data_IF_183388145569
#
_entry.id   IF_183388145569
#
_cell.length_a   1.000
_cell.length_b   1.000
_cell.length_c   1.000
_cell.angle_alpha   90.00
_cell.angle_beta   90.00
_cell.angle_gamma   90.00
#
_symmetry.space_group_name_H-M   'P 1'
#
loop_
_entity.id
_entity.type
_entity.pdbx_description
1 polymer ?
#
# COMPACT_ATOMS: atom_id res chain seq x y z
N UNK A 1 26.05 -10.73 -2.84
CA UNK A 1 24.28 -9.70 -3.45
C UNK A 1 24.22 -8.99 -2.68
N UNK A 2 23.76 -7.63 -2.81
CA UNK A 2 23.79 -6.29 -2.15
C UNK A 2 22.20 -5.54 -2.77
N UNK A 3 21.54 -5.55 -1.73
CA UNK A 3 20.05 -4.42 -2.49
C UNK A 3 20.65 -2.72 -1.58
N UNK A 4 20.05 -2.41 -2.49
CA UNK A 4 20.17 -0.58 -2.63
C UNK A 4 18.56 -0.32 -1.76
N UNK A 5 18.04 0.47 -0.95
CA UNK A 5 17.16 0.96 0.38
C UNK A 5 17.11 2.18 -0.36
N UNK A 6 16.36 2.30 -0.81
CA UNK A 6 15.39 3.62 -0.61
C UNK A 6 14.65 4.11 0.58
N UNK A 7 14.78 5.22 1.38
CA UNK A 7 13.66 5.10 2.11
C UNK A 7 13.19 6.78 2.65
N UNK A 8 14.77 7.77 2.73
CA UNK A 8 14.63 8.94 3.02
C UNK A 8 14.34 10.05 1.95
N UNK A 9 14.01 10.94 1.55
CA UNK A 9 14.11 11.81 0.83
C UNK A 9 15.22 12.75 0.34
N UNK A 10 15.73 12.55 1.67
CA UNK A 10 17.13 13.68 1.63
C UNK A 10 18.17 12.92 1.84
N UNK A 11 18.34 11.76 1.98
CA UNK A 11 19.52 10.52 1.57
C UNK A 11 19.68 10.61 0.53
N UNK A 12 21.14 11.03 -0.19
CA UNK A 12 21.47 11.22 -1.83
C UNK A 12 22.37 9.84 -2.17
N UNK A 13 22.47 8.69 -1.11
CA UNK A 13 22.87 7.45 -1.38
C UNK A 13 22.23 6.41 -0.58
N UNK A 14 21.96 5.36 -1.65
CA UNK A 14 20.61 4.36 -1.06
C UNK A 14 21.69 3.12 0.52
N UNK A 15 20.70 2.84 0.94
CA UNK A 15 20.97 2.36 1.77
C UNK A 15 21.34 0.80 1.37
N UNK A 16 22.63 0.43 1.98
CA UNK A 16 23.37 -0.93 1.21
C UNK A 16 23.17 -2.38 2.37
N UNK A 17 22.04 -3.39 2.02
CA UNK A 17 21.56 -4.37 2.53
C UNK A 17 22.46 -4.81 1.74
N UNK A 18 23.29 -5.75 2.77
CA UNK A 18 24.39 -6.87 2.62
C UNK A 18 24.30 -8.34 3.36
N UNK A 19 23.48 -8.33 4.95
CA UNK A 19 23.65 -9.21 5.46
C UNK A 19 21.82 -8.99 6.12
N UNK A 20 21.61 -10.13 7.00
CA UNK A 20 20.44 -9.92 7.96
C UNK A 20 20.13 -8.51 8.34
N UNK A 21 21.82 -8.05 9.28
CA UNK A 21 21.56 -7.74 10.09
C UNK A 21 21.29 -5.84 9.42
N UNK A 22 21.77 -5.50 8.05
CA UNK A 22 21.77 -4.21 7.84
C UNK A 22 20.04 -4.24 7.31
N UNK A 23 19.41 -5.27 6.97
CA UNK A 23 17.87 -5.41 7.20
C UNK A 23 17.21 -5.25 8.36
N UNK A 24 17.36 -5.63 9.28
CA UNK A 24 17.19 -5.51 10.77
C UNK A 24 17.32 -4.52 10.81
N UNK A 25 18.11 -3.75 10.70
CA UNK A 25 18.50 -2.38 10.98
C UNK A 25 17.55 -1.29 10.40
N UNK A 26 17.60 -1.43 9.25
CA UNK A 26 16.71 -0.89 7.99
C UNK A 26 15.29 -0.58 8.89
N UNK A 27 14.89 -2.14 9.10
CA UNK A 27 13.74 -2.08 9.84
C UNK A 27 13.50 -1.78 11.13
N UNK A 28 14.17 -1.64 11.74
CA UNK A 28 14.65 -0.58 13.25
C UNK A 28 14.69 0.88 13.27
N UNK A 29 15.09 0.95 11.94
CA UNK A 29 15.21 2.61 11.76
C UNK A 29 13.93 3.12 11.45
N UNK A 30 13.17 2.47 10.42
CA UNK A 30 12.09 2.72 9.85
C UNK A 30 10.85 2.77 11.22
N UNK A 31 11.00 1.69 11.94
CA UNK A 31 10.22 2.02 13.27
C UNK A 31 10.04 2.77 13.99
N UNK A 32 11.52 3.41 14.36
CA UNK A 32 12.26 4.47 15.24
C UNK A 32 11.34 5.58 14.43
N UNK A 33 11.32 6.00 13.25
CA UNK A 33 10.95 6.97 12.50
C UNK A 33 9.57 7.02 12.35
N UNK A 34 8.52 6.02 12.27
CA UNK A 34 7.34 6.15 12.46
C UNK A 34 6.49 5.95 13.14
N UNK A 35 7.10 6.25 14.63
CA UNK A 35 6.63 6.74 16.13
C UNK A 35 6.78 8.44 15.81
N UNK A 36 6.82 8.71 15.13
CA UNK A 36 6.56 10.28 14.72
C UNK A 36 5.54 10.62 13.81
N UNK A 37 5.29 9.62 12.71
CA UNK A 37 4.64 9.86 12.07
C UNK A 37 2.96 9.59 11.93
N UNK A 38 1.87 10.20 11.27
CA UNK A 38 0.61 9.91 11.23
C UNK A 38 0.56 8.84 10.37
N UNK A 39 1.42 8.98 8.85
CA UNK A 39 1.51 7.66 8.12
C UNK A 39 2.57 6.69 8.31
N UNK A 40 2.64 5.46 8.41
CA UNK A 40 3.08 4.64 8.23
C UNK A 40 4.46 4.55 7.19
N UNK A 41 5.57 4.38 7.36
CA UNK A 41 6.51 4.96 6.50
C UNK A 41 6.95 2.84 5.55
N UNK A 42 7.40 3.62 4.16
CA UNK A 42 7.67 2.59 3.19
C UNK A 42 9.05 2.85 2.50
N UNK A 43 9.78 1.95 2.49
CA UNK A 43 11.06 2.34 1.75
C UNK A 43 11.15 0.74 0.55
N UNK A 44 11.79 1.17 -0.60
CA UNK A 44 12.12 0.56 -1.87
C UNK A 44 13.00 -0.43 -1.38
N UNK A 45 13.04 -1.38 -2.15
CA UNK A 45 14.30 -2.02 -2.05
C UNK A 45 14.78 -2.48 -3.29
N UNK A 46 15.91 -2.11 -4.22
CA UNK A 46 16.01 -2.35 -5.61
C UNK A 46 17.45 -3.16 -5.66
N UNK A 47 17.35 -3.98 -6.67
CA UNK A 47 18.43 -4.92 -7.42
C UNK A 47 18.74 -4.50 -8.60
N UNK A 48 20.07 -4.38 -9.21
CA UNK A 48 20.28 -3.25 -10.56
C UNK A 48 21.58 -4.27 -10.96
N UNK A 49 22.39 -5.66 -10.11
CA UNK A 49 23.04 -6.29 -10.84
C UNK A 49 22.66 -6.96 -12.05
N UNK A 50 22.20 -8.20 -11.76
CA UNK A 50 22.10 -9.53 -12.97
C UNK A 50 21.01 -9.07 -13.46
N UNK A 51 19.59 -9.23 -12.60
CA UNK A 51 18.32 -8.79 -12.51
C UNK A 51 17.67 -7.82 -12.43
N UNK A 52 16.47 -7.36 -12.77
CA UNK A 52 16.09 -6.18 -12.18
C UNK A 52 14.78 -6.96 -11.35
N UNK A 53 14.98 -6.65 -9.99
CA UNK A 53 14.11 -6.64 -8.70
C UNK A 53 13.67 -5.82 -8.12
N UNK A 54 12.67 -5.35 -7.52
CA UNK A 54 11.93 -4.01 -6.42
C UNK A 54 11.03 -5.03 -5.67
N UNK A 55 10.98 -4.20 -4.21
CA UNK A 55 10.47 -4.57 -2.88
C UNK A 55 9.95 -3.53 -2.41
N UNK A 56 8.82 -3.51 -2.10
CA UNK A 56 8.76 -2.45 -1.29
C UNK A 56 8.38 -2.99 0.26
N UNK A 57 8.98 -2.50 1.39
CA UNK A 57 8.69 -3.06 2.80
C UNK A 57 7.70 -1.94 3.48
N UNK A 58 6.77 -1.81 4.68
CA UNK A 58 6.39 -0.98 5.11
C UNK A 58 6.35 -1.90 6.66
N UNK A 59 6.43 -0.31 7.47
CA UNK A 59 6.51 -0.68 8.71
C UNK A 59 5.39 0.26 9.71
N UNK A 60 4.61 -0.59 9.99
CA UNK A 60 3.50 0.04 11.02
C UNK A 60 3.54 -0.12 12.53
N UNK A 61 4.05 0.67 13.55
CA UNK A 61 4.52 0.38 14.72
C UNK A 61 3.25 0.88 15.75
N UNK A 62 2.03 1.49 15.14
CA UNK A 62 1.11 1.58 16.03
C UNK A 62 0.18 0.45 15.86
N UNK A 63 0.44 -0.21 14.93
CA UNK A 63 -0.46 -1.49 14.85
C UNK A 63 0.75 -2.64 15.16
N UNK A 64 1.62 -2.71 14.92
CA UNK A 64 2.85 -3.78 15.28
C UNK A 64 2.88 -4.78 14.06
N UNK A 65 2.28 -4.34 13.31
CA UNK A 65 2.26 -4.44 11.72
C UNK A 65 3.02 -4.21 10.95
N UNK A 66 3.02 -4.68 9.70
CA UNK A 66 3.92 -4.28 8.03
C UNK A 66 3.51 -4.95 7.14
N UNK A 67 4.11 -4.57 6.11
CA UNK A 67 3.55 -5.11 4.47
C UNK A 67 4.98 -5.42 3.87
N UNK A 68 4.79 -6.51 3.00
CA UNK A 68 5.80 -6.36 1.80
C UNK A 68 5.82 -6.78 0.13
N UNK A 69 5.84 -5.98 -0.56
CA UNK A 69 5.61 -6.48 -2.20
C UNK A 69 7.06 -6.77 -2.87
N UNK A 70 6.95 -7.47 -3.84
CA UNK A 70 7.90 -8.19 -4.28
C UNK A 70 7.53 -7.67 -5.91
N UNK A 71 8.10 -7.80 -7.05
CA UNK A 71 8.04 -7.28 -8.37
C UNK A 71 9.57 -7.46 -9.35
N UNK A 72 9.64 -8.48 -9.73
CA UNK A 72 10.66 -9.14 -10.72
C UNK A 72 10.37 -9.45 -12.37
N UNK A 73 11.15 -10.12 -12.95
CA UNK A 73 10.55 -10.47 -14.63
C UNK A 73 9.87 -11.65 -14.48
N UNK A 74 9.61 -12.68 -12.87
CA UNK A 74 8.57 -13.66 -12.93
C UNK A 74 7.38 -13.12 -13.02
N UNK A 75 7.18 -12.05 -12.28
CA UNK A 75 5.59 -11.54 -11.93
C UNK A 75 5.48 -10.49 -10.48
N UNK A 76 4.81 -10.54 -9.69
CA UNK A 76 4.68 -9.76 -8.23
C UNK A 76 3.81 -10.54 -7.20
N UNK A 77 4.65 -10.11 -6.16
CA UNK A 77 3.89 -10.80 -4.55
C UNK A 77 3.48 -9.90 -3.77
N UNK A 78 2.97 -10.09 -2.95
CA UNK A 78 2.60 -9.22 -1.69
C UNK A 78 2.22 -10.26 -0.58
N UNK A 79 2.65 -9.99 0.49
CA UNK A 79 2.22 -10.65 2.08
C UNK A 79 0.45 -10.41 2.39
N UNK A 80 0.46 -11.43 2.63
CA UNK A 80 -0.95 -11.72 2.97
C UNK A 80 -1.48 -12.40 4.58
N UNK A 81 -2.11 -11.77 5.16
CA UNK A 81 -2.23 -12.40 6.53
C UNK A 81 -3.02 -11.60 7.55
N UNK A 82 -3.45 -10.29 6.65
CA UNK A 82 -4.08 -9.37 7.73
C UNK A 82 -5.69 -9.49 7.56
N UNK A 83 -6.35 -9.62 9.14
CA UNK A 83 -7.68 -9.82 8.96
C UNK A 83 -8.28 -8.27 8.81
N UNK A 84 -7.15 -6.90 8.46
CA UNK A 84 -7.99 -5.47 8.46
C UNK A 84 -8.59 -5.87 7.09
N UNK A 85 -9.98 -5.23 7.03
CA UNK A 85 -10.82 -5.02 6.08
C UNK A 85 -10.20 -3.40 5.11
N UNK A 86 -10.32 -2.99 4.17
CA UNK A 86 -10.33 -1.56 3.23
C UNK A 86 -8.58 -1.78 2.85
N UNK A 87 -8.02 -0.47 2.84
CA UNK A 87 -6.96 0.02 2.55
C UNK A 87 -6.23 0.69 3.94
N UNK A 88 -4.79 0.45 3.71
CA UNK A 88 -3.78 0.86 4.70
C UNK A 88 -2.97 1.80 3.71
N UNK A 89 -2.55 3.14 4.32
CA UNK A 89 -2.21 4.12 3.54
C UNK A 89 -0.09 4.07 4.13
N UNK A 90 0.47 3.69 2.84
CA UNK A 90 2.13 4.25 3.66
C UNK A 90 2.29 5.17 2.95
N UNK A 91 3.58 5.74 3.62
CA UNK A 91 4.20 7.11 2.82
C UNK A 91 5.30 6.55 2.38
N UNK A 92 5.77 6.64 1.29
CA UNK A 92 6.77 6.71 0.43
C UNK A 92 7.92 8.20 0.05
N UNK A 93 8.31 8.51 0.94
CA UNK A 93 9.37 9.39 0.07
C UNK A 93 8.25 10.52 0.12
N UNK A 94 7.23 10.91 1.14
CA UNK A 94 6.22 11.83 0.49
C UNK A 94 4.90 11.32 -0.30
N UNK A 95 5.26 10.22 -0.99
CA UNK A 95 4.04 9.70 -1.56
C UNK A 95 3.23 8.50 -0.75
N UNK A 96 2.36 8.94 -0.63
CA UNK A 96 1.57 8.09 0.07
C UNK A 96 0.55 7.08 -1.21
N UNK A 97 0.75 6.02 -0.45
CA UNK A 97 0.09 4.93 -1.04
C UNK A 97 -0.73 3.81 -0.16
N UNK A 98 -1.69 3.51 -0.74
CA UNK A 98 -2.87 2.35 -0.66
C UNK A 98 -2.60 1.05 -0.61
N UNK A 99 -2.71 0.48 0.12
CA UNK A 99 -2.18 -0.93 -0.05
C UNK A 99 -3.38 -1.93 0.86
N UNK A 100 -3.82 -3.13 0.63
CA UNK A 100 -5.17 -3.76 1.34
C UNK A 100 -4.54 -3.77 2.66
N UNK A 101 -5.24 -3.86 3.74
CA UNK A 101 -5.05 -4.14 4.84
C UNK A 101 -5.10 -5.71 4.64
N UNK A 102 -5.58 -6.46 4.04
CA UNK A 102 -5.46 -7.95 3.99
C UNK A 102 -4.00 -8.25 3.65
N UNK A 103 -3.17 -7.50 3.87
CA UNK A 103 -1.58 -7.37 3.36
C UNK A 103 -0.74 -6.87 4.60
N UNK A 104 -1.15 -6.65 5.16
CA UNK A 104 -0.55 -6.59 6.92
C UNK A 104 -0.23 -8.09 7.66
N UNK A 105 0.72 -8.08 7.45
CA UNK A 105 1.30 -9.51 8.76
C UNK A 105 1.80 -8.64 10.03
N UNK A 106 2.38 -9.65 11.18
CA UNK A 106 2.79 -9.06 12.36
C UNK A 106 4.60 -9.05 12.08
N UNK A 107 4.72 -7.89 12.78
CA UNK A 107 6.22 -7.40 12.29
C UNK A 107 7.13 -8.32 12.72
N UNK A 108 7.11 -9.41 13.50
CA UNK A 108 7.80 -10.23 13.68
C UNK A 108 8.04 -11.13 12.17
N UNK A 109 7.06 -11.27 11.76
CA UNK A 109 7.26 -11.81 9.92
C UNK A 109 7.54 -11.16 8.95
N UNK A 110 7.37 -9.79 8.98
CA UNK A 110 7.85 -9.22 8.41
C UNK A 110 9.45 -9.66 8.18
N UNK A 111 9.90 -9.04 9.38
CA UNK A 111 11.48 -9.68 9.59
C UNK A 111 11.96 -10.33 9.12
N UNK A 112 11.53 -11.49 9.45
CA UNK A 112 11.71 -12.79 8.65
C UNK A 112 11.51 -13.21 7.39
N UNK A 113 10.65 -12.75 6.48
CA UNK A 113 10.07 -12.35 5.28
C UNK A 113 11.20 -11.13 4.64
N UNK A 114 11.20 -9.71 5.19
CA UNK A 114 12.55 -9.28 5.19
C UNK A 114 14.14 -9.32 4.92
N UNK A 115 14.34 -10.35 5.78
CA UNK A 115 15.66 -11.16 5.90
C UNK A 115 15.85 -11.66 5.12
N UNK A 116 15.20 -13.10 4.72
CA UNK A 116 15.00 -13.84 3.85
C UNK A 116 15.04 -13.62 2.20
N UNK A 117 13.90 -12.54 2.00
CA UNK A 117 13.60 -12.12 0.87
C UNK A 117 14.73 -11.00 0.44
N UNK A 118 15.21 -10.32 1.19
CA UNK A 118 16.28 -9.44 0.77
C UNK A 118 17.80 -10.17 0.34
N UNK A 119 17.77 -11.58 1.18
CA UNK A 119 19.04 -12.21 0.75
C UNK A 119 18.65 -13.19 -0.44
N UNK A 120 17.23 -13.20 -0.95
CA UNK A 120 16.54 -13.79 -2.29
C UNK A 120 15.63 -13.09 -3.04
N UNK A 121 15.81 -11.84 -3.08
CA UNK A 121 14.82 -11.31 -4.58
C UNK A 121 15.17 -12.40 -5.68
N UNK A 122 14.46 -12.65 -6.20
CA UNK A 122 14.56 -13.97 -6.87
C UNK A 122 14.65 -15.13 -6.89
N UNK A 123 14.06 -15.40 -5.49
CA UNK A 123 14.26 -17.41 -5.61
C UNK A 123 12.98 -17.23 -4.68
N UNK A 124 11.94 -18.49 -4.96
CA UNK A 124 10.93 -18.93 -4.19
C UNK A 124 10.80 -18.65 -2.65
N UNK A 125 10.28 -17.84 -2.58
CA UNK A 125 10.04 -17.45 -0.98
C UNK A 125 9.19 -18.41 -0.34
N UNK A 126 9.80 -19.65 -0.34
CA UNK A 126 9.45 -20.53 0.46
C UNK A 126 9.68 -20.28 2.07
N UNK A 127 8.76 -19.60 2.39
CA UNK A 127 8.67 -19.21 4.05
C UNK A 127 7.90 -18.28 4.69
N UNK A 128 6.41 -19.38 4.35
CA UNK A 128 5.07 -18.41 5.34
C UNK A 128 4.55 -17.29 5.41
N UNK A 129 4.77 -17.01 3.71
CA UNK A 129 3.82 -15.82 3.29
C UNK A 129 2.88 -16.56 2.31
N UNK A 130 1.24 -16.36 2.30
CA UNK A 130 0.71 -16.72 1.06
C UNK A 130 0.73 -15.30 -0.03
N UNK A 131 1.74 -16.18 -0.72
CA UNK A 131 1.54 -15.24 -1.91
C UNK A 131 0.78 -15.03 -2.85
N UNK A 132 0.20 -14.07 -3.26
CA UNK A 132 -0.85 -14.44 -4.30
C UNK A 132 -0.35 -14.01 -5.92
N UNK A 133 0.05 -14.63 -6.65
CA UNK A 133 1.09 -14.59 -7.80
C UNK A 133 0.04 -13.80 -8.63
N UNK A 134 -1.15 -12.99 -8.88
CA UNK A 134 -1.70 -11.97 -9.62
C UNK A 134 -2.37 -10.74 -9.37
N UNK A 135 -1.55 -9.84 -9.90
CA UNK A 135 -2.10 -8.29 -10.41
C UNK A 135 -2.21 -8.00 -11.48
N UNK A 136 -3.05 -7.77 -12.48
CA UNK A 136 -2.74 -7.04 -14.06
C UNK A 136 -3.85 -8.14 -14.94
N UNK A 137 -5.29 -7.78 -14.80
CA UNK A 137 -5.74 -7.31 -15.77
C UNK A 137 -7.43 -6.59 -15.13
N UNK A 138 -7.47 -5.35 -15.11
CA UNK A 138 -8.88 -5.22 -14.68
C UNK A 138 -9.60 -5.09 -16.25
N UNK A 139 -10.94 -6.21 -16.36
CA UNK A 139 -11.84 -5.90 -17.18
C UNK A 139 -12.42 -4.56 -17.23
N UNK A 140 -12.02 -3.53 -17.70
CA UNK A 140 -13.02 -2.83 -17.17
C UNK A 140 -12.98 -1.79 -18.58
N UNK A 141 -13.19 -2.50 -19.74
CA UNK A 141 -13.16 -1.33 -20.83
C UNK A 141 -13.80 -2.39 -22.14
N UNK A 142 -15.03 -2.93 -21.94
CA UNK A 142 -16.25 -3.03 -22.71
C UNK A 142 -17.30 -1.67 -22.98
N UNK A 143 -16.73 -0.79 -23.53
CA UNK A 143 -16.97 0.29 -24.41
C UNK A 143 -18.91 0.18 -24.76
N UNK A 144 -19.48 0.67 -23.89
CA UNK A 144 -21.06 1.24 -24.21
C UNK A 144 -21.01 1.44 -25.59
N UNK A 145 -21.47 0.82 -26.45
CA UNK A 145 -22.17 1.09 -27.73
C UNK A 145 -23.63 1.54 -27.39
N UNK A 146 -24.53 2.02 -27.23
CA UNK A 146 -25.65 2.60 -27.57
C UNK A 146 -25.86 2.84 -29.38
N UNK A 147 -26.29 1.77 -29.78
CA UNK A 147 -27.10 2.22 -30.75
C UNK A 147 -28.64 1.34 -31.08
N UNK A 148 -29.93 2.14 -31.28
CA UNK A 148 -30.86 2.35 -31.02
C UNK A 148 -31.54 1.54 -31.85
N UNK A 149 -32.70 0.89 -31.72
CA UNK A 149 -33.70 0.15 -32.39
C UNK A 149 -35.12 -1.07 -31.27
N UNK A 150 -35.87 0.21 -31.35
CA UNK A 150 -37.27 -0.12 -31.48
C UNK A 150 -37.87 -0.93 -30.03
N UNK A 151 -38.72 -0.48 -28.57
CA UNK A 151 -40.27 -0.91 -29.12
C UNK A 151 -40.61 -0.12 -27.72
N UNK A 152 -41.56 0.63 -27.75
CA UNK A 152 -42.26 1.15 -26.88
C UNK A 152 -43.17 -0.11 -26.51
N UNK A 153 -44.01 0.10 -25.21
CA UNK A 153 -44.95 0.73 -25.20
C UNK A 153 -45.58 1.28 -23.70
N UNK A 154 -46.33 2.78 -23.80
CA UNK A 154 -46.78 2.97 -23.17
C UNK A 154 -47.02 3.58 -21.87
N UNK A 155 -47.33 4.24 -21.12
CA UNK A 155 -48.41 4.59 -19.82
C UNK A 155 -47.95 5.69 -19.16
N UNK A 156 -48.73 6.40 -18.71
CA UNK A 156 -49.01 6.94 -17.07
C UNK A 156 -48.23 8.33 -16.91
N UNK A 157 -48.08 9.51 -16.99
CA UNK A 157 -48.95 10.65 -16.14
C UNK A 157 -48.26 11.11 -14.92
N UNK A 158 -48.04 11.92 -15.19
CA UNK A 158 -47.97 13.64 -14.62
C UNK A 158 -47.72 13.58 -13.02
N UNK A 159 -46.95 15.33 -12.96
CA UNK A 159 -47.47 15.98 -11.44
C UNK A 159 -45.97 15.60 -10.42
N UNK A 160 -45.62 16.71 -9.90
CA UNK A 160 -45.87 17.86 -9.97
C UNK A 160 -44.48 18.26 -9.36
N UNK A 161 -44.14 19.34 -9.57
CA UNK A 161 -43.63 20.59 -8.66
C UNK A 161 -43.36 20.63 -7.20
N UNK A 162 -42.28 20.68 -6.72
CA UNK A 162 -41.98 22.02 -5.44
C UNK A 162 -40.51 21.85 -5.13
N UNK A 163 -40.23 23.46 -5.44
CA UNK A 163 -38.66 24.18 -5.14
C UNK A 163 -39.02 24.70 -3.44
N UNK A 164 -37.64 24.84 -2.83
CA UNK A 164 -37.29 25.93 -1.94
C UNK A 164 -36.91 24.36 -0.99
N UNK A 165 -36.21 25.42 0.22
CA UNK A 165 -35.34 26.52 0.41
C UNK A 165 -33.60 25.74 1.31
N UNK A 166 -33.01 26.80 1.06
CA UNK A 166 -31.90 26.58 2.55
C UNK A 166 -32.13 27.80 2.65
N UNK A 167 -31.73 28.63 3.74
CA UNK A 167 -30.75 28.60 4.20
C UNK A 167 -30.50 28.73 6.08
N UNK A 168 -29.30 28.81 6.47
CA UNK A 168 -28.49 29.34 7.56
C UNK A 168 -28.74 28.70 9.52
N UNK A 169 -28.30 28.70 10.18
CA UNK A 169 -27.47 29.73 10.34
C UNK A 169 -26.54 29.36 11.79
N UNK A 170 -25.98 29.75 12.07
CA UNK A 170 -24.78 30.37 13.59
C UNK A 170 -24.78 29.01 14.67
N UNK A 171 -23.45 28.97 15.56
CA UNK A 171 -22.78 29.45 16.01
C UNK A 171 -22.05 29.06 17.33
N UNK A 172 -20.76 29.78 17.37
CA UNK A 172 -20.18 30.32 18.53
C UNK A 172 -19.32 28.87 19.60
N UNK A 173 -18.13 29.02 20.00
CA UNK A 173 -17.26 29.53 20.81
C UNK A 173 -17.08 29.25 22.32
N UNK A 174 -15.38 29.27 22.72
CA UNK A 174 -15.45 29.12 23.96
C UNK A 174 -15.03 28.22 24.12
N UNK A 175 -13.69 27.60 24.75
CA UNK A 175 -12.42 28.24 25.38
C UNK A 175 -12.81 28.35 27.12
N UNK A 176 -11.94 27.47 27.59
CA UNK A 176 -11.11 27.09 28.91
C UNK A 176 -10.04 26.27 29.29
N UNK A 177 -9.23 27.57 29.54
CA UNK A 177 -7.89 27.27 29.83
C UNK A 177 -8.21 26.67 31.30
N UNK A 178 -7.41 25.61 32.26
CA UNK A 178 -6.57 25.71 33.28
C UNK A 178 -5.28 25.45 33.53
#
# INVERSE_FOLDING_TARGET
MALEAWYDPDDDDPIRITSAADADALLDRMAADGAGFAVPPLAELSRHDDEWAVAYVGVNVATGRGIMTHSDATGSAMTIGGDAAGAVAYDYMGNVRELPGSAEIPLADLRRAATGSAMTIGGDAAGAVKERKKWGTSPHLTRQRRDTSGRSPAGGRKSSSQTHKCPADVGRLAAAEQ
#
